data_IF_644288437498
#
_entry.id   IF_644288437498
#
_cell.length_a   1.000
_cell.length_b   1.000
_cell.length_c   1.000
_cell.angle_alpha   90.00
_cell.angle_beta   90.00
_cell.angle_gamma   90.00
#
_symmetry.space_group_name_H-M   'P 1'
#
loop_
_entity.id
_entity.type
_entity.pdbx_description
1 polymer ?
#
# COMPACT_ATOMS: atom_id res chain seq x y z
N UNK A 1 -21.00 52.91 -54.02
CA UNK A 1 -19.89 51.81 -54.27
C UNK A 1 -19.24 51.43 -53.26
N UNK A 2 -19.40 50.41 -52.63
CA UNK A 2 -19.01 50.15 -51.36
C UNK A 2 -17.55 49.28 -51.23
N UNK A 3 -16.70 49.88 -50.75
CA UNK A 3 -14.99 48.93 -51.04
C UNK A 3 -15.27 47.73 -49.67
N UNK A 4 -14.73 46.57 -49.98
CA UNK A 4 -14.84 46.07 -48.98
C UNK A 4 -13.38 45.89 -47.61
N UNK A 5 -13.62 45.30 -46.38
CA UNK A 5 -12.28 45.71 -45.95
C UNK A 5 -11.08 45.18 -45.89
N UNK A 6 -10.29 45.01 -44.73
CA UNK A 6 -9.13 44.44 -44.74
C UNK A 6 -9.12 42.60 -44.85
N UNK A 7 -8.78 41.88 -45.16
CA UNK A 7 -8.73 40.38 -45.01
C UNK A 7 -8.29 39.52 -44.35
N UNK A 8 -8.91 38.53 -43.72
CA UNK A 8 -9.04 38.24 -42.82
C UNK A 8 -8.22 37.01 -43.50
N UNK A 9 -7.00 36.49 -42.51
CA UNK A 9 -5.89 35.86 -43.13
C UNK A 9 -6.01 34.37 -42.56
N UNK A 10 -6.87 33.34 -43.20
CA UNK A 10 -7.16 32.01 -42.33
C UNK A 10 -5.85 31.19 -42.02
N UNK A 11 -4.51 31.79 -43.14
CA UNK A 11 -3.31 30.73 -42.73
C UNK A 11 -2.39 31.19 -41.07
N UNK A 12 -2.66 31.68 -40.47
CA UNK A 12 -1.93 31.85 -39.58
C UNK A 12 -2.44 31.07 -38.49
N UNK A 13 -3.23 30.40 -37.71
CA UNK A 13 -3.51 29.63 -36.77
C UNK A 13 -3.72 27.93 -36.88
N UNK A 14 -3.07 27.50 -37.77
CA UNK A 14 -2.71 25.85 -37.83
C UNK A 14 -1.37 25.52 -37.25
N UNK A 15 -0.62 26.70 -36.85
CA UNK A 15 0.66 26.21 -36.60
C UNK A 15 1.17 26.03 -34.66
N UNK A 16 0.18 26.71 -34.29
CA UNK A 16 0.31 27.02 -32.76
C UNK A 16 -0.60 26.30 -32.15
N UNK A 17 -1.06 24.68 -33.01
CA UNK A 17 -2.05 23.96 -31.86
C UNK A 17 -1.45 22.28 -31.96
N UNK A 18 0.02 22.42 -31.94
CA UNK A 18 0.56 21.18 -32.69
C UNK A 18 1.44 20.82 -31.23
N UNK A 19 1.52 21.46 -30.25
CA UNK A 19 3.14 21.47 -29.13
C UNK A 19 2.26 21.35 -27.63
N UNK A 20 1.55 20.33 -27.65
CA UNK A 20 1.28 19.39 -26.60
C UNK A 20 1.15 17.68 -26.21
N UNK A 21 1.78 17.11 -27.56
CA UNK A 21 1.48 15.55 -27.82
C UNK A 21 3.11 15.44 -26.32
N UNK A 22 2.91 15.34 -25.43
CA UNK A 22 4.14 15.29 -24.61
C UNK A 22 5.11 13.94 -24.79
N UNK A 23 6.35 14.31 -24.83
CA UNK A 23 7.56 13.11 -25.32
C UNK A 23 7.29 12.56 -23.66
N UNK A 24 6.92 11.55 -23.82
CA UNK A 24 6.99 11.40 -22.20
C UNK A 24 8.10 10.20 -22.49
N UNK A 25 9.18 10.72 -22.02
CA UNK A 25 10.71 9.57 -22.24
C UNK A 25 10.58 8.74 -21.53
N UNK A 26 11.65 7.47 -21.85
CA UNK A 26 11.59 6.39 -21.08
C UNK A 26 12.15 6.61 -19.39
N UNK A 27 12.50 7.64 -19.46
CA UNK A 27 12.37 7.94 -17.90
C UNK A 27 11.04 8.07 -17.10
N UNK A 28 10.53 9.05 -17.97
CA UNK A 28 9.33 9.38 -16.93
C UNK A 28 8.33 7.73 -16.72
N UNK A 29 8.36 7.16 -18.04
CA UNK A 29 6.96 5.50 -17.87
C UNK A 29 8.08 4.85 -16.72
N UNK A 30 9.44 4.94 -16.70
CA UNK A 30 9.68 4.33 -15.73
C UNK A 30 9.82 4.95 -13.95
N UNK A 31 9.49 5.65 -14.03
CA UNK A 31 9.44 6.61 -12.80
C UNK A 31 8.17 6.18 -12.46
N UNK A 32 7.08 6.46 -13.33
CA UNK A 32 5.64 6.01 -13.42
C UNK A 32 5.21 4.59 -12.48
N UNK A 33 6.51 3.47 -13.47
CA UNK A 33 6.63 2.20 -12.50
C UNK A 33 6.86 2.19 -11.07
N UNK A 34 7.78 2.74 -10.94
CA UNK A 34 8.31 2.61 -9.51
C UNK A 34 7.72 3.10 -8.28
N UNK A 35 7.02 4.59 -8.72
CA UNK A 35 5.77 4.48 -7.92
C UNK A 35 4.49 4.16 -7.41
N UNK A 36 4.47 3.40 -9.08
CA UNK A 36 3.20 2.17 -8.58
C UNK A 36 3.72 0.97 -7.85
N UNK A 37 4.88 0.50 -7.87
CA UNK A 37 5.55 -0.51 -7.78
C UNK A 37 5.21 0.23 -5.74
N UNK A 38 6.17 1.18 -5.49
CA UNK A 38 6.34 1.65 -4.05
C UNK A 38 4.83 1.63 -3.67
N UNK A 39 3.65 2.40 -4.07
CA UNK A 39 2.11 2.06 -3.49
C UNK A 39 2.22 0.66 -3.52
N UNK A 40 2.22 -0.40 -4.41
CA UNK A 40 1.49 -1.99 -3.93
C UNK A 40 2.35 -2.30 -2.66
N UNK A 41 3.67 -2.18 -2.73
CA UNK A 41 4.56 -2.52 -1.57
C UNK A 41 4.17 -1.86 -0.70
N UNK A 42 3.99 -0.49 -0.04
CA UNK A 42 3.45 -0.23 0.84
C UNK A 42 1.87 -0.37 1.41
N UNK A 43 0.79 -0.67 0.50
CA UNK A 43 -0.14 -1.10 0.55
C UNK A 43 -0.31 -2.74 1.35
N UNK A 44 0.93 -3.92 0.61
CA UNK A 44 1.10 -5.26 0.87
C UNK A 44 1.80 -5.23 2.48
N UNK A 45 2.68 -4.10 2.67
CA UNK A 45 3.05 -3.90 4.24
C UNK A 45 2.03 -4.02 5.21
N UNK A 46 1.21 -2.56 4.72
CA UNK A 46 0.14 -2.49 5.60
C UNK A 46 -1.04 -3.66 6.03
N UNK A 47 -0.95 -4.37 4.59
CA UNK A 47 -2.12 -5.60 4.76
C UNK A 47 -1.53 -6.39 5.61
N UNK A 48 0.28 -7.28 5.71
CA UNK A 48 0.34 -8.06 6.23
C UNK A 48 0.59 -7.47 7.81
N UNK A 49 1.25 -6.19 8.08
CA UNK A 49 1.20 -5.92 9.59
C UNK A 49 -0.13 -5.74 10.24
N UNK A 50 -1.14 -5.46 9.64
CA UNK A 50 -2.55 -5.21 10.24
C UNK A 50 -3.12 -6.78 10.38
N UNK A 51 -2.76 -8.34 9.40
CA UNK A 51 -3.27 -8.90 9.33
C UNK A 51 -1.99 -9.66 10.80
N UNK A 52 -1.32 -9.63 11.16
CA UNK A 52 -0.05 -9.59 12.34
C UNK A 52 -0.88 -9.33 13.96
N UNK A 53 -1.25 -7.80 13.59
CA UNK A 53 -2.11 -7.64 14.81
C UNK A 53 -3.50 -7.90 14.80
N UNK A 54 -3.95 -8.31 14.09
CA UNK A 54 -5.38 -9.12 14.10
C UNK A 54 -4.70 -10.47 15.36
N UNK A 55 -4.40 -11.08 14.40
CA UNK A 55 -3.82 -12.69 15.06
C UNK A 55 -3.36 -12.44 16.21
N UNK A 56 -1.98 -11.69 16.15
CA UNK A 56 -1.57 -11.32 17.83
C UNK A 56 -2.54 -10.87 19.11
N UNK A 57 -3.38 -9.87 18.53
CA UNK A 57 -4.62 -8.99 19.38
C UNK A 57 -5.83 -10.46 19.68
N UNK A 58 -5.75 -11.44 18.27
CA UNK A 58 -6.31 -12.59 19.03
C UNK A 58 -5.87 -13.62 19.90
N UNK A 59 -4.71 -14.23 19.74
CA UNK A 59 -3.72 -14.90 20.35
C UNK A 59 -3.86 -14.49 22.15
N UNK A 60 -3.56 -13.00 22.07
CA UNK A 60 -3.85 -12.27 23.40
C UNK A 60 -5.03 -11.95 24.15
N UNK A 61 -6.30 -12.40 23.70
CA UNK A 61 -7.45 -12.93 23.80
C UNK A 61 -7.84 -13.93 24.64
N UNK A 62 -7.64 -14.89 23.91
CA UNK A 62 -7.31 -16.32 24.26
C UNK A 62 -6.80 -16.52 24.68
N UNK A 63 -5.24 -16.40 24.71
CA UNK A 63 -4.47 -17.07 25.81
C UNK A 63 -4.09 -16.13 27.08
N UNK A 64 -4.03 -17.21 28.08
CA UNK A 64 -3.46 -16.04 28.96
C UNK A 64 -2.19 -16.22 29.26
N UNK A 65 -1.67 -15.06 30.28
CA UNK A 65 -0.01 -14.79 30.01
C UNK A 65 0.69 -16.15 30.50
N UNK A 66 0.39 -17.07 30.61
CA UNK A 66 1.50 -18.40 30.79
C UNK A 66 0.96 -19.39 29.93
N UNK A 67 0.31 -19.31 29.13
CA UNK A 67 0.07 -20.07 27.98
C UNK A 67 0.61 -19.31 26.76
N UNK A 68 0.94 -17.72 27.12
CA UNK A 68 2.03 -17.49 26.37
C UNK A 68 2.93 -17.37 26.52
N UNK A 69 3.57 -17.47 27.73
CA UNK A 69 4.95 -17.98 27.80
C UNK A 69 4.93 -19.30 27.47
N UNK A 70 4.49 -20.29 27.83
CA UNK A 70 4.27 -21.61 27.02
C UNK A 70 4.68 -21.39 25.81
N UNK A 71 3.80 -21.05 25.15
CA UNK A 71 4.00 -20.70 23.76
C UNK A 71 5.08 -20.41 22.75
N UNK A 72 5.72 -19.11 23.91
CA UNK A 72 6.99 -18.62 23.31
C UNK A 72 8.17 -19.95 23.57
N UNK A 73 8.24 -20.36 24.60
CA UNK A 73 9.13 -20.99 24.98
C UNK A 73 9.04 -22.26 23.78
N UNK A 74 7.81 -22.66 23.74
CA UNK A 74 8.03 -23.98 22.41
C UNK A 74 8.44 -23.55 21.34
N UNK A 75 7.96 -22.25 20.97
CA UNK A 75 8.76 -21.40 19.87
C UNK A 75 10.25 -20.98 19.80
N UNK A 76 10.89 -20.98 20.66
CA UNK A 76 12.18 -20.55 20.84
C UNK A 76 13.24 -21.79 21.24
N UNK A 77 12.86 -22.60 21.52
CA UNK A 77 13.13 -24.03 22.39
C UNK A 77 14.37 -24.47 20.83
N UNK A 78 13.88 -24.35 19.74
CA UNK A 78 14.73 -24.87 18.85
C UNK A 78 16.07 -23.99 18.37
N UNK A 79 15.32 -22.69 18.06
CA UNK A 79 16.51 -21.72 17.71
C UNK A 79 17.68 -20.93 18.72
N UNK A 80 16.86 -20.99 20.30
CA UNK A 80 18.04 -21.41 21.33
C UNK A 80 19.36 -22.26 21.50
N UNK A 81 18.36 -23.40 21.27
CA UNK A 81 19.78 -24.72 20.84
C UNK A 81 20.51 -25.02 19.80
N UNK A 82 20.26 -23.79 18.88
CA UNK A 82 20.92 -23.90 17.63
C UNK A 82 21.45 -22.13 17.71
N UNK A 83 21.41 -21.46 17.95
CA UNK A 83 22.16 -20.07 18.48
C UNK A 83 21.39 -19.71 19.58
N UNK A 84 21.93 -19.77 20.99
CA UNK A 84 22.18 -19.28 22.03
C UNK A 84 21.72 -17.51 22.28
N UNK A 85 22.32 -16.87 20.85
CA UNK A 85 22.15 -15.42 21.13
C UNK A 85 21.45 -15.06 20.24
N UNK A 86 19.99 -15.51 19.74
CA UNK A 86 19.30 -15.46 19.08
C UNK A 86 18.03 -14.26 19.39
N UNK A 87 18.25 -13.51 18.39
CA UNK A 87 17.36 -11.80 18.78
C UNK A 87 16.12 -11.91 19.29
N UNK A 88 15.12 -12.65 18.07
CA UNK A 88 13.96 -13.08 18.24
C UNK A 88 13.47 -13.75 19.02
N UNK A 89 14.56 -14.84 19.42
CA UNK A 89 13.90 -16.19 20.84
C UNK A 89 14.07 -14.80 21.84
N UNK A 90 14.87 -14.37 21.75
CA UNK A 90 14.92 -13.48 23.59
C UNK A 90 13.83 -12.62 23.73
N UNK A 91 13.42 -11.94 22.21
CA UNK A 91 12.53 -10.83 22.37
C UNK A 91 10.84 -11.38 22.66
N UNK A 92 10.69 -12.58 21.76
CA UNK A 92 9.78 -13.52 22.22
C UNK A 92 9.28 -13.69 24.08
N UNK A 93 10.50 -14.20 24.46
CA UNK A 93 10.61 -14.26 25.72
C UNK A 93 10.53 -13.04 26.36
N UNK A 94 10.87 -12.07 26.24
CA UNK A 94 11.05 -11.07 27.31
C UNK A 94 9.63 -10.29 27.28
N UNK A 95 9.70 -10.34 26.18
CA UNK A 95 7.57 -9.90 25.56
C UNK A 95 6.54 -10.86 26.37
N UNK A 96 7.15 -12.28 26.51
CA UNK A 96 5.71 -12.51 27.28
C UNK A 96 5.77 -12.59 28.83
N UNK A 97 7.61 -12.96 29.19
CA UNK A 97 7.78 -12.64 30.88
C UNK A 97 6.98 -11.45 31.05
N UNK A 98 6.95 -10.25 30.53
CA UNK A 98 6.15 -9.17 31.00
C UNK A 98 5.02 -9.06 30.57
N UNK A 99 3.76 -9.86 30.70
CA UNK A 99 3.14 -9.80 30.51
C UNK A 99 1.86 -9.89 31.92
N UNK A 100 1.49 -9.39 32.21
CA UNK A 100 0.54 -9.04 33.27
C UNK A 100 -1.64 -8.84 32.38
N UNK A 101 -1.76 -9.93 33.24
CA UNK A 101 -3.54 -10.40 32.67
C UNK A 101 -4.07 -9.04 32.07
N UNK A 102 -3.71 -7.87 33.18
CA UNK A 102 -4.59 -6.89 32.54
C UNK A 102 -3.94 -6.34 31.05
N UNK A 103 -2.77 -6.21 31.01
CA UNK A 103 -1.51 -5.57 30.05
C UNK A 103 -1.81 -6.10 28.37
N UNK A 104 -2.37 -7.71 28.76
CA UNK A 104 -2.04 -8.48 27.76
C UNK A 104 -3.75 -8.31 27.35
N UNK A 105 -4.70 -7.67 28.19
CA UNK A 105 -6.41 -7.15 27.33
C UNK A 105 -6.01 -6.34 26.75
N UNK A 106 -5.21 -5.20 27.52
CA UNK A 106 -4.88 -3.76 26.87
C UNK A 106 -4.23 -3.80 25.28
N UNK A 107 -2.94 -4.67 25.81
CA UNK A 107 -2.44 -4.86 24.22
C UNK A 107 -3.42 -5.15 23.26
N UNK A 108 -4.17 -6.28 23.77
CA UNK A 108 -4.90 -6.78 22.58
C UNK A 108 -6.04 -6.28 22.53
N UNK A 109 -6.69 -5.33 23.00
CA UNK A 109 -7.49 -4.21 22.37
C UNK A 109 -6.50 -3.39 21.86
N UNK A 110 -6.04 -2.73 21.70
CA UNK A 110 -5.31 -1.91 20.93
C UNK A 110 -4.64 -2.68 19.79
N UNK A 111 -4.17 -4.06 19.59
CA UNK A 111 -3.62 -4.75 18.46
C UNK A 111 -4.81 -4.72 17.60
N UNK A 112 -5.88 -5.34 17.77
CA UNK A 112 -7.12 -5.61 17.41
C UNK A 112 -8.35 -3.48 16.61
N UNK A 113 -7.64 -2.91 17.54
CA UNK A 113 -8.58 -1.77 16.98
C UNK A 113 -7.24 -1.19 15.21
N UNK A 114 -5.94 -1.25 16.01
CA UNK A 114 -5.17 -0.91 15.06
C UNK A 114 -5.19 -1.79 13.64
N UNK A 115 -5.27 -3.17 14.05
CA UNK A 115 -4.90 -4.31 12.62
C UNK A 115 -6.51 -3.94 12.01
N UNK A 116 -7.69 -4.23 12.38
CA UNK A 116 -8.73 -3.93 12.01
C UNK A 116 -8.84 -2.51 10.77
N UNK A 117 -8.54 -1.61 11.28
CA UNK A 117 -8.28 -0.45 10.95
C UNK A 117 -7.26 0.12 9.58
N UNK A 118 -6.27 -1.00 10.00
CA UNK A 118 -5.48 -1.20 8.99
C UNK A 118 -6.19 -2.16 7.73
N UNK A 119 -6.73 -3.07 7.92
CA UNK A 119 -6.70 -3.47 6.89
C UNK A 119 -8.36 -3.49 6.14
N UNK A 120 -9.52 -2.27 7.09
CA UNK A 120 -10.47 -1.62 6.69
C UNK A 120 -9.74 -0.64 5.48
N UNK A 121 -8.98 -0.01 6.20
CA UNK A 121 -8.27 1.22 5.11
C UNK A 121 -7.69 0.41 3.88
N UNK A 122 -6.99 -0.87 3.90
CA UNK A 122 -5.96 -1.58 3.04
C UNK A 122 -7.36 -2.06 1.70
N UNK A 123 -8.74 -2.58 2.65
CA UNK A 123 -9.75 -2.89 1.92
C UNK A 123 -10.22 -2.20 0.97
N UNK A 124 -10.67 -1.03 1.41
CA UNK A 124 -11.05 0.49 0.65
C UNK A 124 -10.03 1.18 -0.36
N UNK A 125 -8.60 1.09 -0.28
CA UNK A 125 -7.62 1.45 -0.96
C UNK A 125 -7.84 0.33 -2.21
N UNK A 126 -7.85 -1.10 -2.01
CA UNK A 126 -7.74 -2.18 -3.02
C UNK A 126 -9.88 -1.86 -3.62
N UNK A 127 -10.53 -1.54 -2.71
CA UNK A 127 -11.82 -1.08 -3.93
C UNK A 127 -12.01 -0.55 -4.95
N UNK A 128 -11.38 1.03 -4.68
CA UNK A 128 -10.58 1.85 -5.77
C UNK A 128 -11.77 2.33 -6.22
N UNK A 129 -12.53 2.54 -5.42
CA UNK A 129 -13.61 3.52 -6.28
C UNK A 129 -13.98 5.68 -6.15
N UNK A 130 -13.85 6.23 -6.64
CA UNK A 130 -13.65 7.55 -6.78
C UNK A 130 -14.33 8.42 -5.43
N UNK A 131 -15.69 7.80 -5.13
CA UNK A 131 -16.20 8.34 -4.15
C UNK A 131 -15.88 7.99 -2.62
N UNK A 132 -14.72 6.58 -2.39
CA UNK A 132 -14.04 5.96 -1.53
C UNK A 132 -12.81 6.48 -0.95
N UNK A 133 -12.04 7.65 -2.10
CA UNK A 133 -10.51 8.21 -1.83
C UNK A 133 -10.99 9.02 -1.11
N UNK A 134 -11.65 9.87 -0.71
CA UNK A 134 -11.86 10.96 0.11
C UNK A 134 -11.66 10.48 1.61
N UNK A 135 -12.90 9.21 2.08
CA UNK A 135 -12.25 8.37 3.15
C UNK A 135 -11.23 7.68 3.43
N UNK A 136 -10.92 7.05 2.58
CA UNK A 136 -9.22 6.71 2.58
C UNK A 136 -8.57 7.85 2.90
N UNK A 137 -8.44 8.82 2.35
CA UNK A 137 -7.44 9.93 2.79
C UNK A 137 -7.62 10.28 4.19
N UNK A 138 -8.56 10.78 4.02
CA UNK A 138 -8.57 11.05 6.61
C UNK A 138 -8.54 9.73 7.42
N UNK A 139 -9.04 8.40 6.77
CA UNK A 139 -8.63 7.51 7.90
C UNK A 139 -6.97 7.32 7.79
N UNK A 140 -6.06 7.02 6.82
CA UNK A 140 -5.07 7.23 6.77
C UNK A 140 -4.02 8.84 7.27
N UNK A 141 -4.46 9.81 7.08
CA UNK A 141 -4.61 10.71 7.70
C UNK A 141 -4.19 11.00 9.50
N UNK A 142 -5.88 10.37 9.75
CA UNK A 142 -5.70 10.47 11.07
C UNK A 142 -5.22 9.06 11.80
N UNK A 143 -4.70 8.23 11.24
CA UNK A 143 -3.58 7.36 11.50
C UNK A 143 -2.24 7.64 11.16
N UNK A 144 -1.97 8.42 10.58
CA UNK A 144 -0.89 9.03 10.48
C UNK A 144 -0.60 10.09 11.16
N UNK A 145 -1.44 10.62 12.31
CA UNK A 145 -1.65 11.61 13.04
C UNK A 145 -1.84 11.23 14.21
N UNK A 146 -1.60 9.61 14.58
CA UNK A 146 -1.69 9.03 15.90
C UNK A 146 -0.30 8.28 15.56
N UNK A 147 0.30 7.85 14.53
CA UNK A 147 1.16 7.29 14.45
C UNK A 147 2.42 8.10 14.86
N UNK A 148 2.49 9.65 14.49
CA UNK A 148 3.45 10.69 14.63
C UNK A 148 3.28 11.08 16.15
N UNK A 149 2.11 10.97 16.72
CA UNK A 149 1.94 11.10 18.40
C UNK A 149 2.96 10.08 19.10
N UNK A 150 2.52 8.91 18.69
CA UNK A 150 3.40 7.45 19.41
C UNK A 150 4.76 7.77 18.96
N UNK A 151 5.00 8.25 17.60
CA UNK A 151 6.75 8.03 17.38
C UNK A 151 6.80 9.39 17.91
N UNK A 152 6.41 10.16 18.46
CA UNK A 152 7.26 11.54 19.68
C UNK A 152 7.43 11.06 20.81
N UNK A 153 6.55 9.92 21.45
CA UNK A 153 6.38 9.39 22.84
C UNK A 153 7.16 8.25 23.02
N UNK A 154 7.15 7.40 21.94
CA UNK A 154 8.10 6.44 22.53
C UNK A 154 8.85 6.10 20.67
N UNK A 155 9.66 7.10 20.67
CA UNK A 155 10.76 6.73 18.97
C UNK A 155 11.73 5.05 19.31
N UNK A 156 11.11 4.38 18.04
CA UNK A 156 11.95 3.39 17.51
C UNK A 156 11.77 3.71 16.26
N UNK A 157 13.10 2.78 15.56
CA UNK A 157 13.21 2.61 14.09
C UNK A 157 12.31 2.07 13.56
N UNK A 158 11.37 1.03 14.04
CA UNK A 158 10.28 0.27 13.34
C UNK A 158 9.00 1.31 13.12
N UNK A 159 8.66 2.27 14.25
CA UNK A 159 7.63 3.38 14.15
C UNK A 159 7.80 4.48 13.16
N UNK A 160 9.70 4.98 12.99
CA UNK A 160 9.79 5.39 12.02
C UNK A 160 9.50 5.58 10.16
N UNK A 161 10.22 3.77 10.58
CA UNK A 161 9.97 3.30 8.80
C UNK A 161 8.38 3.45 8.45
N UNK A 162 7.60 2.93 9.57
CA UNK A 162 6.30 2.78 9.27
C UNK A 162 5.45 4.24 9.23
N UNK A 163 5.75 5.12 9.77
CA UNK A 163 5.40 6.58 9.65
C UNK A 163 5.87 7.08 8.54
N UNK A 164 7.18 7.14 7.75
CA UNK A 164 7.25 7.43 6.50
C UNK A 164 6.60 6.52 5.51
N UNK A 165 6.60 5.18 5.73
CA UNK A 165 5.32 4.51 4.29
C UNK A 165 4.05 4.94 4.79
N UNK A 166 3.84 5.36 5.71
CA UNK A 166 2.25 6.15 5.58
C UNK A 166 1.76 7.29 5.16
N UNK A 167 2.99 8.09 5.03
CA UNK A 167 2.87 9.88 4.57
C UNK A 167 3.39 9.31 3.00
N UNK A 168 4.25 8.51 2.34
CA UNK A 168 4.18 7.76 1.25
C UNK A 168 3.27 7.21 0.66
N UNK A 169 2.12 6.24 1.15
CA UNK A 169 1.11 6.22 0.75
C UNK A 169 -0.14 6.93 0.57
N UNK A 170 -0.48 8.28 1.72
CA UNK A 170 -1.22 9.08 1.58
C UNK A 170 -1.03 9.83 0.29
N UNK A 171 0.54 10.03 0.08
CA UNK A 171 0.80 10.88 -1.31
C UNK A 171 0.26 10.44 -2.33
N UNK A 172 0.59 8.69 -2.34
CA UNK A 172 0.74 8.53 -3.62
C UNK A 172 -1.03 8.22 -3.58
N UNK A 173 -1.52 7.64 -2.87
CA UNK A 173 -3.39 7.33 -2.93
C UNK A 173 -3.95 9.03 -3.12
N UNK A 174 -3.40 10.00 -2.74
CA UNK A 174 -3.44 11.51 -3.31
C UNK A 174 -3.59 11.68 -4.67
N UNK A 175 -2.79 11.52 -5.16
CA UNK A 175 -1.91 11.29 -6.52
C UNK A 175 -2.93 10.53 -7.54
N UNK A 176 -3.02 9.55 -7.06
CA UNK A 176 -4.13 8.05 -7.49
C UNK A 176 -5.27 9.09 -8.44
N UNK A 177 -5.87 9.28 -6.88
CA UNK A 177 -7.01 10.15 -6.69
C UNK A 177 -7.76 11.19 -7.64
N UNK A 178 -6.62 12.39 -7.84
CA UNK A 178 -6.44 13.27 -8.68
C UNK A 178 -6.05 12.57 -10.41
N UNK A 179 -5.42 11.27 -10.42
CA UNK A 179 -5.43 11.44 -11.48
C UNK A 179 -6.46 10.10 -12.36
N UNK A 180 -7.42 10.47 -11.69
CA UNK A 180 -8.67 9.21 -11.96
C UNK A 180 -8.31 7.94 -11.70
N UNK A 181 -7.01 7.12 -11.54
CA UNK A 181 -6.16 6.17 -11.24
C UNK A 181 -6.94 5.19 -10.16
N UNK A 182 -6.48 3.97 -10.09
CA UNK A 182 -7.11 3.31 -9.11
C UNK A 182 -5.67 1.93 -8.85
N UNK A 183 -6.22 1.59 -7.82
CA UNK A 183 -5.30 0.21 -7.28
C UNK A 183 -4.97 -0.56 -8.61
N UNK A 184 -6.02 -0.58 -8.93
CA UNK A 184 -6.50 -2.07 -10.17
C UNK A 184 -5.48 -1.23 -11.67
N UNK A 185 -4.95 -0.66 -11.45
CA UNK A 185 -4.40 0.47 -12.58
C UNK A 185 -3.00 0.41 -12.10
N UNK A 186 -2.42 0.33 -11.07
CA UNK A 186 -1.18 0.65 -10.71
C UNK A 186 -0.56 -1.17 -10.81
N UNK A 187 -1.83 -1.73 -10.15
CA UNK A 187 -1.36 -3.18 -10.11
C UNK A 187 -0.54 -3.74 -11.83
N UNK A 188 -2.16 -3.58 -12.81
CA UNK A 188 -2.05 -3.61 -14.20
C UNK A 188 -0.13 -3.14 -14.64
N UNK A 189 0.19 -1.84 -14.18
CA UNK A 189 1.74 -1.33 -14.82
C UNK A 189 2.97 -2.24 -14.05
N UNK A 190 2.63 -2.27 -13.09
CA UNK A 190 3.44 -3.35 -12.44
C UNK A 190 3.46 -4.76 -13.25
N UNK A 191 2.24 -5.29 -13.55
CA UNK A 191 2.14 -6.55 -13.47
C UNK A 191 1.69 -6.95 -15.21
N UNK A 192 1.85 -6.57 -16.15
CA UNK A 192 1.08 -6.51 -17.17
C UNK A 192 0.66 -8.00 -17.63
N UNK A 193 -0.46 -7.82 -18.31
CA UNK A 193 -0.88 -9.65 -18.59
C UNK A 193 0.10 -9.87 -19.50
N UNK A 194 0.25 -11.10 -19.60
CA UNK A 194 0.80 -11.84 -20.85
C UNK A 194 0.15 -11.29 -22.48
N UNK A 195 0.51 -10.74 -23.06
CA UNK A 195 -0.29 -10.45 -24.24
C UNK A 195 -0.37 -12.19 -24.92
N UNK A 196 -1.36 -12.65 -25.91
CA UNK A 196 -1.76 -13.76 -26.27
C UNK A 196 -0.82 -13.57 -27.52
N UNK A 197 0.15 -14.47 -27.75
CA UNK A 197 0.99 -14.25 -29.15
C UNK A 197 -0.16 -14.17 -30.15
N UNK A 198 -0.04 -13.35 -31.26
CA UNK A 198 -1.19 -13.12 -31.98
C UNK A 198 -1.23 -14.10 -33.64
N UNK A 199 -0.68 -15.66 -33.41
CA UNK A 199 -0.32 -16.25 -34.76
C UNK A 199 -1.92 -17.44 -34.71
N UNK A 200 -2.43 -17.34 -33.75
CA UNK A 200 -3.45 -18.15 -33.41
C UNK A 200 -4.94 -18.01 -34.09
N UNK A 201 -4.99 -16.40 -34.47
CA UNK A 201 -6.09 -15.46 -35.34
C UNK A 201 -6.40 -15.38 -36.88
N UNK A 202 -5.06 -16.23 -37.36
CA UNK A 202 -4.68 -16.03 -39.02
C UNK A 202 -4.61 -17.68 -39.42
N UNK A 203 -5.25 -18.76 -38.91
CA UNK A 203 -5.58 -20.18 -39.10
C UNK A 203 -7.06 -20.77 -39.45
N UNK A 204 -7.69 -20.02 -38.99
CA UNK A 204 -9.42 -20.10 -39.91
C UNK A 204 -10.10 -19.50 -40.92
N UNK A 205 -8.89 -19.34 -41.88
CA UNK A 205 -9.27 -18.67 -43.49
C UNK A 205 -8.59 -19.14 -44.18
N UNK A 206 -8.74 -20.12 -45.08
CA UNK A 206 -8.19 -21.00 -46.15
C UNK A 206 -8.44 -22.33 -46.03
N UNK A 207 -9.74 -22.88 -46.41
CA UNK A 207 -9.87 -24.02 -47.30
C UNK A 207 -11.22 -24.67 -47.35
N UNK A 208 -11.84 -24.32 -48.65
CA UNK A 208 -12.96 -25.00 -49.39
C UNK A 208 -12.03 -25.07 -50.86
N UNK A 209 -12.64 -26.47 -51.51
CA UNK A 209 -12.42 -26.55 -52.97
C UNK A 209 -13.95 -26.64 -53.04
#
# INVERSE_FOLDING_TARGET
MKDPGPGDNPAGNAAARGSRSGDHGPRDLRRGRLLDLAFLIGVALKAVDGLFEVVFGILLLVLGPAQLMHLAQLLTAEELQEDPDDFVAHLLLRAASTLTPSGARIAAAYLLLHGVVKLVIVVAVIRGSAKVYPWVLVALGVFLVWQVAELVLHPTVGIVVLTVLDAAIIALTWREWREHRSFASAFRSVFPPRRRPAAMLSADGGDTP
#
